data_IF_266462106978
#
_entry.id   IF_266462106978
#
_cell.length_a   1.000
_cell.length_b   1.000
_cell.length_c   1.000
_cell.angle_alpha   90.00
_cell.angle_beta   90.00
_cell.angle_gamma   90.00
#
_symmetry.space_group_name_H-M   'P 1'
#
loop_
_entity.id
_entity.type
_entity.pdbx_description
1 polymer ?
#
# COMPACT_ATOMS: atom_id res chain seq x y z
N UNK A 1 -26.81 -5.76 -3.24
CA UNK A 1 -25.02 -5.79 -3.57
C UNK A 1 -24.86 -4.99 -4.15
N UNK A 2 -23.32 -3.95 -3.79
CA UNK A 2 -23.02 -3.60 -5.17
C UNK A 2 -21.64 -3.75 -5.60
N UNK A 3 -21.78 -3.42 -7.10
CA UNK A 3 -20.75 -3.69 -8.24
C UNK A 3 -19.92 -3.62 -7.43
N UNK A 4 -18.42 -4.19 -7.97
CA UNK A 4 -16.88 -3.59 -7.42
C UNK A 4 -16.58 -2.49 -8.21
N UNK A 5 -16.45 -1.37 -7.91
CA UNK A 5 -16.26 -0.02 -8.79
C UNK A 5 -14.52 0.30 -8.61
N UNK A 6 -14.32 0.94 -9.53
CA UNK A 6 -12.77 1.80 -9.63
C UNK A 6 -12.92 2.83 -8.58
N UNK A 7 -11.51 2.63 -8.17
CA UNK A 7 -11.41 3.12 -6.91
C UNK A 7 -10.49 4.67 -7.34
N UNK A 8 -10.57 5.91 -7.04
CA UNK A 8 -9.83 6.94 -7.87
C UNK A 8 -8.39 6.67 -7.10
N UNK A 9 -8.61 6.80 -5.76
CA UNK A 9 -7.26 6.43 -5.22
C UNK A 9 -6.34 5.55 -5.46
N UNK A 10 -6.92 4.63 -5.63
CA UNK A 10 -6.07 3.48 -6.06
C UNK A 10 -6.04 3.42 -7.17
N UNK A 11 -6.49 4.15 -8.39
CA UNK A 11 -6.41 3.95 -9.66
C UNK A 11 -5.22 4.40 -10.42
N UNK A 12 -4.31 5.68 -9.70
CA UNK A 12 -3.21 6.28 -10.74
C UNK A 12 -2.32 5.15 -10.23
N UNK A 13 -1.24 4.94 -11.23
CA UNK A 13 -0.60 3.64 -11.18
C UNK A 13 0.40 3.43 -10.26
N UNK A 14 0.91 4.49 -10.19
CA UNK A 14 1.98 4.83 -8.60
C UNK A 14 1.24 3.88 -7.43
N UNK A 15 0.01 4.29 -7.08
CA UNK A 15 -0.62 4.03 -6.08
C UNK A 15 -0.72 1.97 -6.21
N UNK A 16 -1.14 2.31 -7.34
CA UNK A 16 -1.80 0.86 -7.49
C UNK A 16 -1.27 -0.20 -7.27
N UNK A 17 0.34 0.11 -7.72
CA UNK A 17 1.41 -0.61 -7.57
C UNK A 17 2.11 -0.80 -5.90
N UNK A 18 2.13 0.49 -5.09
CA UNK A 18 2.23 0.38 -3.98
C UNK A 18 1.22 -0.52 -3.21
N UNK A 19 0.04 -0.33 -3.18
CA UNK A 19 -0.91 -0.94 -2.50
C UNK A 19 -0.85 -2.66 -3.48
N UNK A 20 -0.95 -3.20 -4.57
CA UNK A 20 0.16 -4.65 -4.72
C UNK A 20 0.66 -4.94 -4.11
N UNK A 21 2.14 -4.18 -3.83
CA UNK A 21 3.12 -4.87 -3.59
C UNK A 21 3.07 -4.59 -2.18
N UNK A 22 2.47 -4.09 -1.26
CA UNK A 22 1.72 -4.39 0.01
C UNK A 22 1.19 -5.67 0.12
N UNK A 23 0.27 -5.59 -0.42
CA UNK A 23 -1.43 -6.96 -0.61
C UNK A 23 -0.38 -8.32 -0.81
N UNK A 24 0.76 -8.42 -1.93
CA UNK A 24 1.08 -9.70 -2.35
C UNK A 24 2.24 -9.92 -1.41
N UNK A 25 3.06 -9.04 -0.87
CA UNK A 25 3.93 -8.61 -0.19
C UNK A 25 3.38 -9.55 1.47
N UNK A 26 1.94 -9.52 1.96
CA UNK A 26 1.97 -9.99 2.80
C UNK A 26 1.63 -8.90 3.91
N UNK A 27 2.04 -7.34 3.61
CA UNK A 27 2.06 -6.06 4.32
C UNK A 27 0.43 -5.57 4.65
N UNK A 28 0.26 -6.72 5.57
CA UNK A 28 -1.11 -6.31 5.29
C UNK A 28 -2.20 -6.28 7.17
N UNK A 29 -2.66 -5.16 7.59
CA UNK A 29 -2.95 -5.50 8.77
C UNK A 29 -4.55 -6.42 9.19
N UNK A 30 -4.31 -7.51 9.87
CA UNK A 30 -4.65 -8.78 10.36
C UNK A 30 -5.70 -8.32 11.85
N UNK A 31 -6.57 -8.91 12.06
CA UNK A 31 -7.33 -8.82 13.64
C UNK A 31 -5.98 -9.30 14.10
N UNK A 32 -5.30 -10.21 14.27
CA UNK A 32 -4.81 -10.84 15.28
C UNK A 32 -3.06 -10.45 15.22
N UNK A 33 -2.57 -9.85 13.96
CA UNK A 33 -1.41 -9.72 13.46
C UNK A 33 -1.16 -8.58 12.65
N UNK A 34 -0.05 -7.85 12.83
CA UNK A 34 0.69 -6.75 12.00
C UNK A 34 1.65 -7.14 11.02
N UNK A 35 1.12 -7.24 9.95
CA UNK A 35 2.69 -7.37 9.29
C UNK A 35 3.03 -6.20 8.22
N UNK A 36 4.15 -5.82 8.33
CA UNK A 36 4.23 -4.38 7.51
C UNK A 36 5.75 -4.72 6.91
N UNK A 37 5.78 -3.70 5.79
CA UNK A 37 7.16 -4.08 4.79
C UNK A 37 8.10 -3.02 5.15
N UNK A 38 9.23 -3.08 4.48
CA UNK A 38 10.27 -1.35 5.12
C UNK A 38 10.25 -0.89 3.50
N UNK A 39 10.23 0.84 3.64
CA UNK A 39 9.74 1.64 3.11
C UNK A 39 10.84 1.38 1.59
N UNK A 40 12.30 1.01 1.85
CA UNK A 40 13.12 0.66 0.74
C UNK A 40 13.08 -0.85 0.23
N UNK A 41 12.08 -1.84 0.79
CA UNK A 41 11.99 -2.79 -0.01
C UNK A 41 10.79 -2.18 -0.63
N UNK A 42 9.56 -1.78 -0.36
CA UNK A 42 8.31 -0.81 -0.93
C UNK A 42 8.88 -0.20 -2.21
N UNK A 43 9.90 0.52 -2.30
CA UNK A 43 11.00 1.46 -3.15
C UNK A 43 11.53 0.79 -4.54
N UNK A 44 11.99 -0.71 -3.80
CA UNK A 44 12.70 -1.55 -4.87
C UNK A 44 11.65 -1.78 -6.11
N UNK A 45 10.50 -2.60 -4.77
CA UNK A 45 9.15 -3.33 -5.38
C UNK A 45 8.22 -2.54 -6.70
N UNK A 46 8.24 -1.08 -6.31
CA UNK A 46 7.47 -0.54 -7.00
C UNK A 46 8.38 0.58 -8.21
N UNK A 47 10.09 0.27 -8.08
CA UNK A 47 10.75 0.95 -8.95
C UNK A 47 10.46 2.79 -9.02
N UNK A 48 9.56 3.51 -7.72
CA UNK A 48 9.70 4.66 -7.80
C UNK A 48 10.80 5.35 -7.10
N UNK A 49 11.20 6.53 -6.91
CA UNK A 49 12.11 7.61 -6.01
C UNK A 49 11.36 7.61 -4.76
N UNK A 50 12.37 7.62 -4.07
CA UNK A 50 12.42 8.05 -2.40
C UNK A 50 10.75 9.04 -1.91
N UNK A 51 11.29 10.14 -3.30
CA UNK A 51 10.22 11.49 -2.78
C UNK A 51 9.10 11.08 -3.26
N UNK A 52 8.79 10.51 -4.72
CA UNK A 52 7.30 9.70 -5.48
C UNK A 52 6.82 8.91 -4.53
N UNK A 53 7.53 7.93 -3.51
CA UNK A 53 7.45 7.11 -2.79
C UNK A 53 6.47 7.47 -1.88
N UNK A 54 7.32 8.44 -1.04
CA UNK A 54 6.54 9.15 0.40
C UNK A 54 5.59 10.01 -0.41
N UNK A 55 5.48 10.70 -1.13
CA UNK A 55 4.34 11.70 -2.26
C UNK A 55 3.04 10.55 -2.16
N UNK A 56 3.42 9.71 -2.56
CA UNK A 56 2.09 8.73 -3.14
C UNK A 56 1.78 8.29 -1.84
N UNK A 57 2.00 7.73 -0.53
CA UNK A 57 1.89 7.01 0.29
C UNK A 57 1.48 8.05 1.84
N UNK A 58 1.64 9.35 1.60
CA UNK A 58 0.71 10.49 2.27
C UNK A 58 -0.48 10.62 2.05
N UNK A 59 -0.49 10.55 0.29
CA UNK A 59 -2.15 10.24 0.09
C UNK A 59 -2.93 9.16 0.44
N UNK A 60 -2.15 7.89 0.07
CA UNK A 60 -2.90 6.79 0.73
C UNK A 60 -3.34 6.76 2.27
N UNK A 61 -2.22 7.33 3.28
CA UNK A 61 -1.99 7.68 3.89
C UNK A 61 -3.74 8.75 4.60
N UNK A 62 -3.73 9.69 4.23
CA UNK A 62 -5.15 10.46 3.65
C UNK A 62 -6.32 9.94 3.65
N UNK A 63 -6.36 8.77 3.21
CA UNK A 63 -7.36 8.08 2.98
C UNK A 63 -7.90 6.80 3.76
N UNK A 64 -6.67 6.35 4.69
CA UNK A 64 -6.72 5.60 5.74
C UNK A 64 -6.20 4.34 5.12
N UNK A 65 -5.77 4.16 4.04
CA UNK A 65 -5.66 3.21 3.27
C UNK A 65 -4.08 2.29 3.26
N UNK A 66 -2.98 3.19 3.64
CA UNK A 66 -2.12 2.44 4.58
C UNK A 66 -1.46 3.41 6.05
N UNK A 67 -0.86 2.84 6.50
CA UNK A 67 0.11 3.51 7.84
C UNK A 67 1.29 3.32 7.55
N UNK A 68 2.18 4.48 8.00
CA UNK A 68 3.77 4.43 8.05
C UNK A 68 4.22 4.61 9.89
N UNK A 69 4.97 3.58 9.86
CA UNK A 69 5.83 3.35 11.48
C UNK A 69 7.20 3.78 11.43
N UNK A 70 7.51 4.95 11.71
CA UNK A 70 9.27 4.90 12.00
C UNK A 70 9.68 4.06 13.35
N UNK A 71 10.62 3.49 12.69
CA UNK A 71 11.36 2.56 13.99
C UNK A 71 12.90 3.62 14.23
N UNK A 72 13.22 4.22 14.98
CA UNK A 72 14.19 5.13 15.25
C UNK A 72 15.13 4.18 15.60
N UNK A 73 16.85 4.69 14.89
CA UNK A 73 17.47 3.65 14.79
C UNK A 73 18.56 4.64 16.02
N UNK A 74 19.70 3.28 16.61
CA UNK A 74 20.73 3.75 17.40
C UNK A 74 21.87 4.46 17.28
N UNK A 75 22.57 5.69 17.55
CA UNK A 75 23.21 5.94 17.10
C UNK A 75 24.58 5.30 16.08
N UNK A 76 24.59 4.17 15.90
CA UNK A 76 24.89 3.43 14.74
C UNK A 76 24.04 2.58 13.52
N UNK A 77 22.69 3.04 13.90
CA UNK A 77 21.64 2.26 13.01
C UNK A 77 20.75 3.03 12.33
N UNK A 78 20.38 3.44 10.99
CA UNK A 78 19.63 4.41 10.67
C UNK A 78 18.17 3.96 10.91
N UNK A 79 17.21 5.06 10.75
CA UNK A 79 16.13 4.49 11.44
C UNK A 79 15.76 3.99 10.11
N UNK A 80 14.36 3.23 10.31
CA UNK A 80 13.92 2.27 9.52
C UNK A 80 12.26 3.01 9.71
N UNK A 81 11.61 2.94 8.19
CA UNK A 81 10.13 3.03 8.27
C UNK A 81 9.57 1.82 7.61
N UNK A 82 8.61 1.49 8.19
CA UNK A 82 7.50 0.37 7.96
C UNK A 82 6.36 0.83 7.37
N UNK A 83 5.68 0.31 6.41
CA UNK A 83 4.57 0.08 5.74
C UNK A 83 3.60 -0.92 5.65
N UNK A 84 2.19 -0.45 6.13
CA UNK A 84 1.57 -1.72 6.57
C UNK A 84 0.32 -1.10 5.52
N UNK A 85 -0.45 -1.83 4.62
CA UNK A 85 -1.79 -1.95 4.11
C UNK A 85 -2.71 -1.66 5.31
N UNK A 86 -3.85 -1.29 5.42
CA UNK A 86 -4.38 -1.71 6.38
C UNK A 86 -5.92 -2.27 5.79
N UNK A 87 -6.86 -2.75 6.62
CA UNK A 87 -7.99 -3.61 6.12
C UNK A 87 -8.60 -3.21 5.38
N UNK A 88 -8.97 -1.41 5.56
CA UNK A 88 -9.58 -0.45 4.83
C UNK A 88 -9.11 -0.82 3.56
N UNK A 89 -7.64 -0.36 3.43
CA UNK A 89 -7.06 -0.81 2.08
C UNK A 89 -6.79 -1.73 1.40
N UNK A 90 -6.65 -2.78 2.42
CA UNK A 90 -6.59 -4.56 1.49
C UNK A 90 -7.77 -4.46 0.81
N UNK A 91 -9.37 -4.41 1.32
CA UNK A 91 -10.14 -4.49 1.17
C UNK A 91 -11.20 -3.39 -0.25
N UNK A 92 -10.22 -2.04 -0.06
CA UNK A 92 -10.73 -1.47 -1.45
C UNK A 92 -9.62 -1.89 -2.19
N UNK A 93 -8.46 -2.15 -2.33
CA UNK A 93 -7.28 -2.66 -3.21
C UNK A 93 -8.45 -4.15 -3.85
N UNK A 94 -8.66 -4.71 -3.11
CA UNK A 94 -9.09 -5.83 -3.67
C UNK A 94 -10.43 -5.36 -4.45
N UNK A 95 -11.29 -4.46 -3.97
CA UNK A 95 -13.03 -4.40 -5.05
C UNK A 95 -12.14 -3.22 -6.16
N UNK A 96 -10.76 -2.88 -6.20
CA UNK A 96 -10.48 -1.83 -7.42
C UNK A 96 -10.06 -3.14 -8.25
N UNK A 97 -9.32 -4.05 -8.11
CA UNK A 97 -8.99 -5.21 -9.01
C UNK A 97 -9.91 -5.87 -9.45
N UNK A 98 -10.85 -6.23 -8.86
CA UNK A 98 -12.52 -7.23 -9.08
C UNK A 98 -12.98 -5.87 -10.44
N UNK A 99 -13.03 -4.83 -9.95
CA UNK A 99 -13.52 -3.48 -11.10
C UNK A 99 -12.69 -4.13 -12.35
N UNK A 100 -11.58 -4.09 -12.62
CA UNK A 100 -10.26 -3.51 -13.23
C UNK A 100 -10.51 -5.46 -13.99
N UNK A 101 -10.98 -6.20 -13.48
CA UNK A 101 -11.02 -7.87 -14.10
C UNK A 101 -12.04 -7.79 -15.08
N UNK A 102 -13.80 -7.23 -14.57
CA UNK A 102 -14.38 -7.08 -15.07
C UNK A 102 -14.53 -6.35 -16.83
N UNK A 103 -14.11 -4.73 -15.96
CA UNK A 103 -13.41 -4.22 -17.60
C UNK A 103 -12.85 -4.99 -18.77
N UNK A 104 -12.29 -5.70 -18.02
CA UNK A 104 -10.87 -6.47 -19.07
C UNK A 104 -11.60 -7.51 -19.24
N UNK A 105 -12.68 -7.84 -19.20
CA UNK A 105 -13.75 -9.14 -19.75
C UNK A 105 -13.17 -10.18 -18.92
N UNK A 106 -12.66 -10.44 -17.95
CA UNK A 106 -12.26 -11.17 -17.68
C UNK A 106 -12.21 -11.56 -16.04
#
# INVERSE_FOLDING_TARGET
MNAPAIDPVIHPLARLKICAALYHGGAVEKQTSRHEMRFSSLREKTDLSDSALSKQLATLEEHGYVTRFREYGSSRAKDTVWVTLTATGAQAFENHTAALREIAGG
#
